data_IF_820590819335
#
_entry.id   IF_820590819335
#
_cell.length_a   1.000
_cell.length_b   1.000
_cell.length_c   1.000
_cell.angle_alpha   90.00
_cell.angle_beta   90.00
_cell.angle_gamma   90.00
#
_symmetry.space_group_name_H-M   'P 1'
#
loop_
_entity.id
_entity.type
_entity.pdbx_description
1 polymer ?
#
# COMPACT_ATOMS: atom_id res chain seq x y z
N UNK A 1 -14.42 13.64 -20.05
CA UNK A 1 -14.65 14.13 -18.98
C UNK A 1 -13.61 13.36 -17.69
N UNK A 2 -12.54 14.11 -17.23
CA UNK A 2 -11.67 13.50 -16.66
C UNK A 2 -12.47 12.91 -15.02
N UNK A 3 -12.64 11.63 -14.51
CA UNK A 3 -13.62 11.56 -13.06
C UNK A 3 -12.45 11.74 -12.22
N UNK A 4 -12.45 11.57 -11.07
CA UNK A 4 -11.91 11.52 -9.31
C UNK A 4 -10.86 10.07 -9.44
N UNK A 5 -11.22 8.90 -10.49
CA UNK A 5 -11.41 7.85 -10.22
C UNK A 5 -9.84 7.40 -11.42
N UNK A 6 -10.06 8.08 -11.98
CA UNK A 6 -8.52 8.42 -13.35
C UNK A 6 -7.14 9.06 -12.49
N UNK A 7 -7.68 9.71 -11.39
CA UNK A 7 -6.58 10.41 -10.58
C UNK A 7 -6.04 8.93 -9.46
N UNK A 8 -6.79 8.29 -8.76
CA UNK A 8 -6.50 7.49 -7.92
C UNK A 8 -6.19 6.35 -8.75
N UNK A 9 -5.06 5.43 -7.90
CA UNK A 9 -4.20 4.48 -8.16
C UNK A 9 -5.18 2.97 -8.30
N UNK A 10 -5.10 2.48 -8.96
CA UNK A 10 -5.62 1.12 -8.86
C UNK A 10 -5.38 0.29 -7.45
N UNK A 11 -5.81 -0.63 -7.68
CA UNK A 11 -5.48 -1.66 -6.07
C UNK A 11 -4.29 -2.36 -6.89
N UNK A 12 -4.17 -2.90 -8.04
CA UNK A 12 -3.18 -3.34 -8.43
C UNK A 12 -1.80 -2.41 -8.30
N UNK A 13 -2.13 -0.98 -8.72
CA UNK A 13 -0.67 -0.34 -9.09
C UNK A 13 -0.24 0.14 -7.39
N UNK A 14 -1.28 0.04 -6.62
CA UNK A 14 -0.75 0.00 -4.86
C UNK A 14 -0.12 -1.17 -4.74
N UNK A 15 -0.89 -2.37 -5.05
CA UNK A 15 0.39 -3.54 -4.48
C UNK A 15 1.52 -3.51 -5.23
N UNK A 16 1.39 -3.29 -6.64
CA UNK A 16 2.85 -2.99 -7.53
C UNK A 16 4.02 -2.04 -6.43
N UNK A 17 3.93 -1.07 -6.14
CA UNK A 17 3.94 -0.23 -5.61
C UNK A 17 4.74 -0.32 -3.61
N UNK A 18 3.29 -1.00 -3.26
CA UNK A 18 3.92 -2.05 -1.94
C UNK A 18 5.41 -2.93 -2.03
N UNK A 19 5.15 -4.03 -3.28
CA UNK A 19 6.22 -4.83 -3.43
C UNK A 19 7.23 -3.94 -3.98
N UNK A 20 7.62 -3.31 -4.39
CA UNK A 20 8.58 -1.86 -4.96
C UNK A 20 9.15 -1.81 -3.60
N UNK A 21 8.79 -0.77 -2.46
CA UNK A 21 8.91 -0.60 -1.30
C UNK A 21 9.46 -1.55 -0.12
N UNK A 22 8.39 -2.63 -0.47
CA UNK A 22 8.83 -3.93 0.74
C UNK A 22 10.27 -4.73 0.28
N UNK A 23 10.36 -5.17 -0.71
CA UNK A 23 11.41 -6.09 -1.57
C UNK A 23 12.73 -5.08 -2.24
N UNK A 24 12.99 -3.57 -2.38
CA UNK A 24 13.86 -2.90 -2.97
C UNK A 24 14.69 -3.50 -2.74
N UNK A 25 15.30 -4.21 -1.60
CA UNK A 25 16.91 -4.59 -1.10
C UNK A 25 16.47 -6.69 -1.44
N UNK A 26 15.57 -6.65 -2.03
CA UNK A 26 15.23 -8.27 -2.17
C UNK A 26 14.25 -9.23 -1.44
N UNK A 27 13.88 -9.67 -2.02
CA UNK A 27 12.87 -10.49 -1.21
C UNK A 27 13.03 -11.54 -0.14
N UNK A 28 12.77 -11.53 1.00
CA UNK A 28 12.85 -12.20 2.25
C UNK A 28 11.62 -12.36 2.95
N UNK A 29 11.69 -14.01 3.78
CA UNK A 29 11.23 -14.34 4.48
C UNK A 29 10.92 -12.90 5.59
N UNK A 30 9.75 -12.89 5.38
CA UNK A 30 8.82 -11.97 6.59
C UNK A 30 8.38 -12.84 8.05
N UNK A 31 8.82 -13.65 8.12
CA UNK A 31 9.22 -14.60 9.49
C UNK A 31 10.58 -15.34 10.01
N UNK A 32 11.44 -15.41 9.41
CA UNK A 32 12.85 -15.63 9.39
C UNK A 32 14.08 -14.73 8.62
N UNK A 33 13.48 -13.74 8.12
CA UNK A 33 14.54 -12.95 7.15
C UNK A 33 15.37 -13.66 6.10
N UNK A 34 14.88 -15.38 5.92
CA UNK A 34 15.52 -16.15 5.20
C UNK A 34 15.91 -15.16 3.38
N UNK A 35 16.51 -15.46 2.57
CA UNK A 35 16.42 -15.09 0.93
C UNK A 35 16.07 -16.28 0.49
N UNK A 36 16.40 -17.67 1.21
CA UNK A 36 15.65 -18.85 0.50
C UNK A 36 14.43 -18.61 0.53
N UNK A 37 13.41 -18.01 -0.88
CA UNK A 37 11.99 -17.55 -0.28
C UNK A 37 11.72 -17.70 -2.47
N UNK A 38 10.53 -18.59 -2.33
CA UNK A 38 10.15 -19.01 -3.85
C UNK A 38 8.61 -18.24 -3.65
N UNK A 39 8.72 -17.97 -5.29
CA UNK A 39 7.08 -17.00 -5.54
C UNK A 39 6.40 -18.74 -5.37
N UNK A 40 4.92 -18.96 -5.04
CA UNK A 40 3.98 -20.06 -4.69
C UNK A 40 2.58 -19.86 -5.08
N UNK A 41 2.44 -19.38 -6.33
CA UNK A 41 1.38 -19.35 -6.94
C UNK A 41 0.21 -17.26 -6.48
N UNK A 42 -0.54 -17.47 -6.30
CA UNK A 42 -1.67 -16.15 -5.98
C UNK A 42 -2.38 -16.35 -5.40
N UNK A 43 -3.00 -15.20 -4.69
CA UNK A 43 -4.32 -15.21 -4.24
C UNK A 43 -4.84 -14.07 -4.84
N UNK A 44 -5.83 -13.47 -5.76
CA UNK A 44 -6.53 -13.25 -6.51
C UNK A 44 -5.12 -12.48 -6.93
N UNK A 45 -5.10 -11.34 -6.88
CA UNK A 45 -3.82 -10.62 -7.27
C UNK A 45 -2.81 -10.24 -6.53
N UNK A 46 -3.06 -10.88 -5.41
CA UNK A 46 -2.12 -10.97 -4.15
C UNK A 46 -0.60 -12.14 -4.66
N UNK A 47 0.35 -11.96 -4.64
CA UNK A 47 0.97 -12.43 -4.78
C UNK A 47 1.78 -13.42 -3.31
N UNK A 48 1.75 -14.93 -3.66
CA UNK A 48 2.26 -15.73 -2.40
C UNK A 48 3.67 -16.34 -2.82
N UNK A 49 4.33 -16.61 -1.53
CA UNK A 49 5.78 -16.41 -1.23
C UNK A 49 5.99 -17.96 -0.52
N UNK A 50 6.44 -18.74 -0.56
CA UNK A 50 7.06 -20.02 0.32
C UNK A 50 8.65 -19.23 0.47
N UNK A 51 8.93 -19.13 1.66
CA UNK A 51 10.06 -19.92 2.69
C UNK A 51 10.49 -21.03 2.85
N UNK A 52 11.86 -21.37 1.93
CA UNK A 52 12.41 -22.85 1.75
C UNK A 52 13.23 -23.14 3.33
N UNK A 53 13.17 -22.57 4.29
CA UNK A 53 13.94 -22.23 5.12
C UNK A 53 13.11 -23.00 6.13
N UNK A 54 11.90 -21.63 6.28
CA UNK A 54 11.32 -22.40 7.72
C UNK A 54 10.04 -22.63 7.09
N UNK A 55 9.68 -23.02 5.75
CA UNK A 55 8.39 -23.57 5.52
C UNK A 55 6.96 -22.99 5.63
N UNK A 56 6.82 -21.53 5.85
CA UNK A 56 5.98 -20.43 6.28
C UNK A 56 5.61 -19.94 4.76
N UNK A 57 4.38 -19.45 4.34
CA UNK A 57 3.63 -19.22 3.41
C UNK A 57 3.28 -17.68 3.71
N UNK A 58 3.58 -16.50 2.96
CA UNK A 58 3.40 -15.14 2.77
C UNK A 58 2.71 -14.49 1.76
N UNK A 59 2.63 -13.11 1.81
CA UNK A 59 2.66 -12.77 0.80
C UNK A 59 3.05 -10.81 1.22
N UNK A 60 2.73 -9.93 -0.01
CA UNK A 60 3.03 -8.65 -0.09
C UNK A 60 2.50 -7.76 1.53
N UNK A 61 1.38 -8.57 2.37
CA UNK A 61 0.93 -7.57 3.25
C UNK A 61 1.49 -8.28 4.38
N UNK A 62 2.01 -9.22 4.16
CA UNK A 62 1.98 -9.87 5.99
C UNK A 62 3.20 -9.75 6.95
N UNK A 63 3.38 -9.23 7.91
CA UNK A 63 4.10 -8.16 8.69
C UNK A 63 4.04 -6.60 8.16
N UNK A 64 2.77 -6.57 7.40
CA UNK A 64 2.54 -4.91 7.63
C UNK A 64 1.35 -4.46 7.99
N UNK A 65 1.02 -3.45 8.25
CA UNK A 65 -0.29 -2.51 8.74
C UNK A 65 -1.23 -3.15 7.72
N UNK A 66 -1.12 -3.30 6.75
CA UNK A 66 -1.99 -3.73 5.44
C UNK A 66 -2.42 -5.40 6.32
N UNK A 67 -1.87 -6.61 6.84
CA UNK A 67 -2.18 -7.63 7.15
C UNK A 67 -3.23 -8.17 7.79
N UNK A 68 -4.27 -8.69 7.36
CA UNK A 68 -5.53 -9.12 7.82
C UNK A 68 -6.55 -8.53 7.34
N UNK A 69 -6.33 -6.93 6.85
CA UNK A 69 -7.54 -5.79 6.40
C UNK A 69 -7.64 -6.53 5.29
N UNK A 70 -9.35 -5.98 5.49
CA UNK A 70 -11.01 -6.02 4.56
C UNK A 70 -10.57 -4.49 3.78
N UNK A 71 -9.87 -3.99 4.19
CA UNK A 71 -9.40 -2.88 3.59
C UNK A 71 -8.94 -2.43 2.42
N UNK A 72 -9.41 -2.13 1.12
CA UNK A 72 -8.43 -2.30 -0.04
C UNK A 72 -7.25 -1.57 -0.12
N UNK A 73 -6.11 -1.39 -0.22
CA UNK A 73 -4.62 -0.80 -0.36
C UNK A 73 -5.01 0.48 -1.27
N UNK A 74 -6.02 0.27 -2.08
CA UNK A 74 -6.00 1.91 -2.64
C UNK A 74 -6.25 2.99 -1.40
N UNK A 75 -7.40 2.56 -0.48
CA UNK A 75 -7.96 3.42 0.20
C UNK A 75 -6.84 3.44 1.21
N UNK A 76 -5.79 3.01 1.39
CA UNK A 76 -4.61 3.35 2.54
C UNK A 76 -3.79 3.91 1.83
N UNK A 77 -2.99 4.19 0.70
CA UNK A 77 -2.75 4.89 -0.20
C UNK A 77 -3.27 6.35 0.06
N UNK A 78 -4.76 6.45 -0.56
CA UNK A 78 -4.96 7.59 -0.84
C UNK A 78 -5.23 8.86 0.91
N UNK A 79 -5.39 7.69 1.64
CA UNK A 79 -5.40 8.20 2.90
C UNK A 79 -4.06 8.84 3.38
N UNK A 80 -2.79 7.84 3.36
CA UNK A 80 -1.48 8.16 3.19
C UNK A 80 -1.48 9.35 2.50
N UNK A 81 -1.58 9.53 1.08
CA UNK A 81 -1.11 10.68 0.57
C UNK A 81 -1.69 11.96 0.94
N UNK A 82 -3.30 11.88 1.14
CA UNK A 82 -3.81 13.20 1.55
C UNK A 82 -3.85 13.32 2.99
N UNK A 83 -2.60 13.16 3.59
CA UNK A 83 -2.42 13.53 4.79
C UNK A 83 -1.26 14.55 4.89
N UNK A 84 -0.48 14.26 3.95
CA UNK A 84 0.57 14.90 3.61
C UNK A 84 0.12 16.32 3.07
N UNK A 85 -1.32 16.34 2.55
CA UNK A 85 -1.62 17.58 1.62
C UNK A 85 -2.31 18.38 2.86
N UNK A 86 -2.03 17.96 3.93
CA UNK A 86 -3.27 18.27 5.41
C UNK A 86 -4.52 18.07 4.98
N UNK A 87 -5.30 17.13 4.17
CA UNK A 87 -6.89 17.05 4.70
C UNK A 87 -7.28 15.77 5.70
N UNK A 88 -8.31 17.05 6.18
CA UNK A 88 -9.32 16.23 7.36
C UNK A 88 -9.65 14.67 7.21
N UNK A 89 -9.74 14.30 8.26
CA UNK A 89 -10.00 13.23 8.19
C UNK A 89 -11.49 12.97 7.97
N UNK A 90 -12.71 14.27 8.04
CA UNK A 90 -14.08 14.23 7.39
C UNK A 90 -13.95 14.82 6.25
N UNK A 91 -12.91 15.48 5.82
CA UNK A 91 -13.13 15.44 4.11
C UNK A 91 -12.67 13.93 3.57
N UNK A 92 -11.59 13.18 4.37
CA UNK A 92 -11.54 11.54 3.30
C UNK A 92 -12.69 11.10 3.46
N UNK A 93 -13.46 11.02 4.35
CA UNK A 93 -14.85 10.13 4.58
C UNK A 93 -15.65 10.53 3.68
N UNK A 94 -15.88 11.73 3.46
CA UNK A 94 -16.41 12.25 2.34
C UNK A 94 -16.27 12.01 0.94
N UNK A 95 -14.97 11.57 0.43
CA UNK A 95 -14.31 11.60 -0.74
C UNK A 95 -14.42 9.70 -0.78
N UNK A 96 -14.07 9.53 0.14
CA UNK A 96 -14.68 7.37 0.04
C UNK A 96 -15.49 6.91 0.53
N UNK A 97 -16.57 7.58 0.35
CA UNK A 97 -17.92 7.27 1.01
C UNK A 97 -17.90 6.62 2.16
N UNK A 98 -17.17 6.70 3.14
CA UNK A 98 -16.61 5.71 4.16
C UNK A 98 -16.64 6.37 5.49
N UNK A 99 -17.30 5.74 6.72
CA UNK A 99 -18.02 6.60 8.02
C UNK A 99 -16.40 6.79 8.38
N UNK A 100 -17.00 7.57 9.34
CA UNK A 100 -15.49 8.51 9.68
C UNK A 100 -14.32 7.54 10.26
N UNK A 101 -14.98 6.50 11.45
CA UNK A 101 -14.64 6.20 12.84
C UNK A 101 -12.65 4.87 11.63
N UNK A 102 -13.87 4.53 10.68
CA UNK A 102 -12.40 3.35 9.91
C UNK A 102 -12.20 4.56 9.33
N UNK A 103 -12.14 5.57 9.10
CA UNK A 103 -10.75 6.31 8.37
C UNK A 103 -9.94 6.62 9.20
N UNK A 104 -10.31 7.32 10.40
CA UNK A 104 -9.83 7.71 11.58
C UNK A 104 -8.97 6.25 12.56
N UNK A 105 -9.30 5.37 12.18
CA UNK A 105 -8.56 4.33 12.83
C UNK A 105 -7.51 3.97 11.53
N UNK A 106 -7.51 3.88 10.13
CA UNK A 106 -6.43 4.19 9.33
C UNK A 106 -5.51 5.24 9.46
N UNK A 107 -5.71 6.57 9.54
CA UNK A 107 -5.20 7.51 9.66
C UNK A 107 -4.00 7.45 10.68
N UNK A 108 -4.73 7.05 12.43
CA UNK A 108 -4.47 6.33 13.41
C UNK A 108 -2.85 5.15 13.33
N UNK A 109 -3.25 3.80 12.55
CA UNK A 109 -2.36 3.05 12.38
C UNK A 109 -1.13 3.59 11.05
N UNK A 110 -1.50 4.62 10.04
CA UNK A 110 -0.84 5.14 9.19
C UNK A 110 0.37 6.10 10.25
N UNK A 111 -0.31 7.00 11.09
CA UNK A 111 0.81 7.58 12.01
C UNK A 111 1.65 6.69 12.73
N UNK A 112 1.47 5.55 13.21
CA UNK A 112 2.09 4.92 14.36
C UNK A 112 2.79 4.44 13.78
N UNK A 113 2.78 3.81 12.85
CA UNK A 113 3.79 2.84 12.13
C UNK A 113 4.42 3.83 11.19
N UNK A 114 4.45 4.67 10.88
CA UNK A 114 4.98 5.83 9.71
C UNK A 114 5.48 5.28 8.13
N UNK A 115 4.49 4.13 8.05
CA UNK A 115 3.89 4.31 6.49
C UNK A 115 3.89 5.52 5.66
N UNK A 116 3.31 6.31 6.25
CA UNK A 116 2.73 7.07 5.45
C UNK A 116 3.64 8.07 4.89
N UNK A 117 4.71 8.10 5.06
CA UNK A 117 6.19 8.97 4.98
C UNK A 117 6.45 8.07 4.33
N UNK A 118 6.90 6.84 3.99
CA UNK A 118 7.70 5.63 3.35
C UNK A 118 6.75 5.86 2.03
N UNK A 119 5.14 5.50 1.77
CA UNK A 119 4.39 5.55 0.67
C UNK A 119 3.92 7.23 0.07
N UNK A 120 4.61 7.93 1.07
CA UNK A 120 4.65 9.80 0.05
C UNK A 120 5.40 10.09 -0.75
N UNK A 121 6.82 9.34 -0.33
CA UNK A 121 7.86 9.26 -0.65
C UNK A 121 7.85 8.70 -2.38
N UNK A 122 7.77 7.30 -2.58
CA UNK A 122 7.31 6.64 -3.24
C UNK A 122 6.16 7.14 -4.48
N UNK A 123 5.53 7.71 -3.79
CA UNK A 123 4.09 8.48 -5.00
C UNK A 123 4.37 9.60 -5.67
N UNK A 124 5.61 10.40 -4.84
CA UNK A 124 6.14 11.58 -5.41
C UNK A 124 7.10 11.51 -6.62
N UNK A 125 7.83 10.10 -6.56
CA UNK A 125 8.44 10.05 -7.55
C UNK A 125 7.68 9.37 -9.03
N UNK A 126 6.40 8.54 -8.48
CA UNK A 126 5.46 7.77 -9.37
C UNK A 126 4.57 9.51 -10.50
N UNK A 127 4.10 10.22 -9.20
CA UNK A 127 3.29 11.43 -10.19
C UNK A 127 4.43 12.32 -11.11
N UNK A 128 5.63 12.21 -10.13
CA UNK A 128 6.70 13.23 -11.27
C UNK A 128 7.42 12.25 -12.42
N UNK A 129 7.61 10.56 -12.37
CA UNK A 129 7.93 10.12 -13.48
C UNK A 129 6.83 10.13 -14.27
N UNK A 130 5.99 10.33 -14.22
CA UNK A 130 4.41 9.46 -14.96
C UNK A 130 3.00 10.28 -14.74
N UNK A 131 3.01 11.66 -14.36
CA UNK A 131 2.26 12.52 -15.07
C UNK A 131 2.40 14.60 -15.29
N UNK A 132 3.45 14.34 -15.43
CA UNK A 132 3.66 15.81 -16.15
C UNK A 132 4.37 15.82 -17.28
N UNK A 133 3.58 15.52 -18.76
CA UNK A 133 3.49 15.34 -19.53
C UNK A 133 3.05 16.83 -20.19
N UNK A 134 3.66 17.67 -20.81
CA UNK A 134 3.23 19.26 -21.13
C UNK A 134 2.80 20.35 -20.61
N UNK A 135 3.26 20.93 -20.04
CA UNK A 135 3.39 22.49 -20.49
C UNK A 135 4.71 22.90 -20.99
#
# INVERSE_FOLDING_TARGET
MLTLESFMLTEEDCLATLREIRWSNGLTCSFCSSKNVIKHGNYRIYKKYLCKECGCVFNDKTGTIFHGSRVPLRVWFFIALTMQSGMSISEMSIILGMYYDPVYRIVKKLRESGYHKVMSTKLKEIVWAGKVGGL
#
